data_IF_930326173664
#
_entry.id   IF_930326173664
#
_cell.length_a   1.000
_cell.length_b   1.000
_cell.length_c   1.000
_cell.angle_alpha   90.00
_cell.angle_beta   90.00
_cell.angle_gamma   90.00
#
_symmetry.space_group_name_H-M   'P 1'
#
loop_
_entity.id
_entity.type
_entity.pdbx_description
1 polymer ?
#
# COMPACT_ATOMS: atom_id res chain seq x y z
N UNK A 1 12.60 15.33 9.88
CA UNK A 1 12.81 13.83 10.94
C UNK A 1 12.00 13.75 11.47
N UNK A 2 11.48 12.28 11.72
CA UNK A 2 10.08 11.94 11.89
C UNK A 2 9.86 11.75 13.16
N UNK A 3 9.09 12.14 14.07
CA UNK A 3 8.35 12.27 15.62
C UNK A 3 9.16 11.35 15.84
N UNK A 4 9.33 11.20 17.09
CA UNK A 4 9.58 10.10 18.07
C UNK A 4 8.57 9.33 18.36
N UNK A 5 7.25 9.48 18.76
CA UNK A 5 6.19 9.07 19.09
C UNK A 5 5.86 8.64 17.75
N UNK A 6 5.89 8.68 17.14
CA UNK A 6 5.58 7.81 15.64
C UNK A 6 6.72 6.39 15.56
N UNK A 7 7.57 6.56 15.70
CA UNK A 7 8.83 5.68 15.59
C UNK A 7 8.34 4.34 17.02
N UNK A 8 7.93 5.25 17.85
CA UNK A 8 7.74 4.28 19.34
C UNK A 8 6.46 3.69 18.91
N UNK A 9 5.49 3.96 18.41
CA UNK A 9 3.75 3.37 17.94
C UNK A 9 4.28 2.56 16.82
N UNK A 10 5.18 2.42 16.05
CA UNK A 10 5.91 1.59 14.96
C UNK A 10 6.47 0.74 15.48
N UNK A 11 6.99 0.60 16.40
CA UNK A 11 7.66 -0.17 17.39
C UNK A 11 6.72 -1.31 18.46
N UNK A 12 5.94 -0.44 18.55
CA UNK A 12 5.05 -0.94 19.99
C UNK A 12 3.76 -1.85 19.14
N UNK A 13 3.25 -1.80 18.17
CA UNK A 13 2.34 -2.42 17.78
C UNK A 13 3.50 -3.60 16.60
N UNK A 14 3.45 -4.64 16.98
CA UNK A 14 4.18 -5.67 16.40
C UNK A 14 3.02 -6.11 15.75
N UNK A 15 3.33 -5.90 14.55
CA UNK A 15 2.30 -6.15 13.66
C UNK A 15 2.70 -8.11 13.28
N UNK A 16 3.69 -8.68 14.19
CA UNK A 16 3.58 -10.18 13.88
C UNK A 16 2.71 -10.95 15.18
N UNK A 17 2.71 -9.90 16.47
CA UNK A 17 1.55 -10.41 17.17
C UNK A 17 0.39 -9.96 16.87
N UNK A 18 0.22 -9.40 16.52
CA UNK A 18 -1.21 -8.97 15.52
C UNK A 18 -1.50 -10.10 14.69
N UNK A 19 -0.56 -10.31 14.15
CA UNK A 19 -0.88 -10.91 12.77
C UNK A 19 -1.18 -12.40 13.29
N UNK A 20 -0.51 -12.88 14.48
CA UNK A 20 -0.76 -14.16 15.05
C UNK A 20 -2.38 -13.97 15.74
N UNK A 21 -2.34 -13.45 16.63
CA UNK A 21 -4.29 -12.95 17.17
C UNK A 21 -4.75 -13.02 16.36
N UNK A 22 -5.01 -12.57 15.34
CA UNK A 22 -5.86 -12.12 13.59
C UNK A 22 -5.99 -13.67 13.39
N UNK A 23 -4.61 -14.61 13.47
CA UNK A 23 -4.89 -15.92 12.90
C UNK A 23 -5.43 -16.70 13.87
N UNK A 24 -5.45 -16.53 15.07
CA UNK A 24 -6.24 -17.21 16.26
C UNK A 24 -7.48 -17.12 16.71
N UNK A 25 -8.14 -15.92 15.57
CA UNK A 25 -9.79 -15.61 15.44
C UNK A 25 -9.89 -14.94 16.99
N UNK A 26 -9.48 -14.13 17.81
CA UNK A 26 -9.36 -13.40 18.57
C UNK A 26 -9.33 -12.00 18.47
N UNK A 27 -9.48 -11.24 17.13
CA UNK A 27 -9.14 -9.74 16.81
C UNK A 27 -10.18 -9.18 16.37
N UNK A 28 -10.86 -8.71 16.24
CA UNK A 28 -12.05 -7.62 16.06
C UNK A 28 -11.71 -7.39 14.79
N UNK A 29 -12.62 -7.79 13.60
CA UNK A 29 -12.82 -7.57 12.22
C UNK A 29 -13.22 -6.02 11.81
N UNK A 30 -12.03 -5.64 11.22
CA UNK A 30 -13.02 -4.14 10.45
C UNK A 30 -13.64 -5.06 9.24
N UNK A 31 -15.66 -5.03 9.37
CA UNK A 31 -16.45 -5.66 8.57
C UNK A 31 -16.44 -4.19 7.80
N UNK A 32 -16.47 -4.59 6.32
CA UNK A 32 -17.14 -3.96 5.33
C UNK A 32 -18.10 -4.30 3.71
N UNK A 33 -19.09 -4.04 3.73
CA UNK A 33 -20.18 -3.91 3.08
C UNK A 33 -19.84 -3.20 1.63
N UNK A 34 -19.77 -3.65 0.64
CA UNK A 34 -19.46 -2.81 -0.48
C UNK A 34 -20.18 -3.26 -1.64
N UNK A 35 -20.13 -2.11 -2.77
CA UNK A 35 -21.01 -2.49 -4.33
C UNK A 35 -19.58 -2.71 -4.94
N UNK A 36 -20.05 -3.49 -6.20
CA UNK A 36 -18.61 -3.86 -7.08
C UNK A 36 -17.88 -3.12 -8.09
N UNK A 37 -18.71 -2.03 -7.57
CA UNK A 37 -18.83 -0.82 -8.79
C UNK A 37 -17.22 0.05 -8.55
N UNK A 38 -16.20 0.06 -9.48
CA UNK A 38 -14.53 0.29 -8.89
C UNK A 38 -14.42 1.99 -8.17
N UNK A 39 -15.72 2.90 -8.39
CA UNK A 39 -15.90 3.96 -7.67
C UNK A 39 -15.88 3.65 -6.06
N UNK A 40 -17.08 2.92 -5.80
CA UNK A 40 -17.65 2.28 -4.59
C UNK A 40 -16.63 2.04 -3.93
N UNK A 41 -15.55 0.63 -4.72
CA UNK A 41 -14.19 0.12 -3.91
C UNK A 41 -13.69 1.16 -3.60
N UNK A 42 -13.05 1.84 -4.46
CA UNK A 42 -12.58 2.92 -3.58
C UNK A 42 -12.85 3.40 -2.37
N UNK A 43 -13.96 4.27 -2.56
CA UNK A 43 -14.29 5.36 -1.84
C UNK A 43 -14.96 4.22 -0.18
N UNK A 44 -14.62 3.09 -0.40
CA UNK A 44 -14.70 2.11 0.98
C UNK A 44 -13.29 2.01 1.53
N UNK A 45 -12.87 1.80 0.46
CA UNK A 45 -11.47 1.47 0.75
C UNK A 45 -10.30 2.98 1.51
N UNK A 46 -10.33 3.82 1.00
CA UNK A 46 -10.35 4.72 1.39
C UNK A 46 -11.20 5.41 2.93
N UNK A 47 -12.25 5.41 2.68
CA UNK A 47 -13.20 5.44 4.15
C UNK A 47 -12.66 4.82 5.31
N UNK A 48 -12.39 3.56 5.15
CA UNK A 48 -12.34 2.52 6.32
C UNK A 48 -10.55 2.73 6.71
N UNK A 49 -9.34 3.21 5.17
CA UNK A 49 -8.08 2.83 6.14
C UNK A 49 -7.14 4.19 5.46
N UNK A 50 -7.78 5.37 5.17
CA UNK A 50 -7.17 6.78 4.93
C UNK A 50 -6.83 7.25 6.31
N UNK A 51 -6.74 6.69 7.24
CA UNK A 51 -6.46 7.41 8.71
C UNK A 51 -7.51 7.90 9.56
N UNK A 52 -8.77 7.56 9.74
CA UNK A 52 -9.33 7.78 10.28
C UNK A 52 -9.14 7.36 12.00
N UNK A 53 -9.99 7.66 12.87
CA UNK A 53 -9.45 7.96 14.37
C UNK A 53 -9.79 6.64 14.95
N UNK A 54 -10.48 5.39 13.89
CA UNK A 54 -11.00 3.75 14.40
C UNK A 54 -10.25 2.60 13.64
N UNK A 55 -9.31 3.80 12.91
CA UNK A 55 -8.89 1.96 11.76
C UNK A 55 -7.37 1.82 12.69
N UNK A 56 -7.37 0.69 13.57
CA UNK A 56 -6.42 -0.26 14.08
C UNK A 56 -6.41 -1.31 13.15
N UNK A 57 -4.79 -0.90 12.56
CA UNK A 57 -3.67 -1.68 11.28
C UNK A 57 -4.03 -3.11 11.58
N UNK A 58 -4.10 -3.73 13.28
CA UNK A 58 -3.86 -4.89 13.65
C UNK A 58 -5.09 -5.78 13.46
N UNK A 59 -6.14 -5.39 12.92
CA UNK A 59 -7.48 -5.57 13.42
C UNK A 59 -7.53 -6.15 11.37
N UNK A 60 -7.84 -7.16 11.19
CA UNK A 60 -8.01 -7.88 9.74
C UNK A 60 -9.48 -7.54 9.31
N UNK A 61 -9.64 -7.60 7.83
CA UNK A 61 -10.48 -6.66 6.88
C UNK A 61 -11.14 -8.54 6.25
N UNK A 62 -12.34 -8.23 6.68
CA UNK A 62 -13.82 -8.82 6.40
C UNK A 62 -14.24 -8.30 5.60
N UNK A 63 -14.91 -8.67 4.55
CA UNK A 63 -15.52 -7.92 3.06
C UNK A 63 -16.59 -8.66 2.66
N UNK A 64 -17.73 -8.36 2.50
CA UNK A 64 -18.90 -8.71 1.72
C UNK A 64 -19.66 -7.95 0.45
N UNK A 65 -19.84 -8.38 -0.53
CA UNK A 65 -20.55 -7.27 -1.84
C UNK A 65 -21.91 -7.58 -1.66
N UNK A 66 -22.12 -6.37 -1.69
CA UNK A 66 -24.02 -6.05 -1.78
C UNK A 66 -24.96 -7.00 -2.62
N UNK A 67 -25.81 -7.50 -2.26
CA UNK A 67 -26.14 -8.70 -2.62
C UNK A 67 -25.60 -9.68 -3.49
N UNK A 68 -24.43 -10.00 -3.10
CA UNK A 68 -23.95 -11.22 -3.58
C UNK A 68 -23.84 -12.12 -2.30
N UNK A 69 -24.34 -13.80 -2.06
CA UNK A 69 -24.04 -14.18 -1.03
C UNK A 69 -22.62 -15.01 -0.57
N UNK A 70 -21.98 -14.46 -1.20
CA UNK A 70 -20.31 -14.63 -0.84
C UNK A 70 -19.85 -13.94 0.30
N UNK A 71 -19.45 -14.50 1.20
CA UNK A 71 -18.15 -13.97 2.45
C UNK A 71 -17.01 -14.82 2.77
N UNK A 72 -16.23 -14.03 3.29
CA UNK A 72 -15.10 -14.91 3.81
C UNK A 72 -13.56 -14.51 2.75
N UNK A 73 -12.32 -15.26 3.24
CA UNK A 73 -11.07 -15.43 2.45
C UNK A 73 -11.06 -14.78 1.33
N UNK A 74 -11.86 -15.55 0.35
CA UNK A 74 -11.34 -15.82 -1.10
C UNK A 74 -11.88 -13.86 -1.50
N UNK A 75 -13.06 -13.45 -0.52
CA UNK A 75 -14.09 -12.56 -1.43
C UNK A 75 -13.14 -10.83 -0.47
N UNK A 76 -13.25 -11.11 0.41
CA UNK A 76 -11.60 -10.08 1.05
C UNK A 76 -10.54 -10.37 0.31
N UNK A 77 -9.92 -10.98 -0.23
CA UNK A 77 -8.99 -11.18 -1.43
C UNK A 77 -9.01 -10.95 -2.31
N UNK A 78 -10.00 -11.23 -3.60
CA UNK A 78 -10.53 -10.68 -4.38
C UNK A 78 -11.26 -9.00 -4.57
N UNK A 79 -11.65 -8.31 -3.37
CA UNK A 79 -11.70 -7.11 -2.75
C UNK A 79 -10.79 -6.34 -2.71
N UNK A 80 -8.87 -6.79 -1.82
CA UNK A 80 -8.06 -6.11 -1.72
C UNK A 80 -7.43 -6.02 -3.40
N UNK A 81 -7.49 -6.83 -4.45
CA UNK A 81 -6.82 -6.71 -5.52
C UNK A 81 -7.54 -5.22 -6.57
N UNK A 82 -8.97 -5.96 -6.34
CA UNK A 82 -9.66 -4.69 -6.60
C UNK A 82 -9.37 -3.31 -6.04
N UNK A 83 -9.70 -3.29 -4.81
CA UNK A 83 -9.65 -2.25 -4.12
C UNK A 83 -8.04 -1.33 -4.87
N UNK A 84 -6.68 -1.94 -4.66
CA UNK A 84 -6.01 -1.86 -5.29
C UNK A 84 -5.63 -1.13 -6.83
N UNK A 85 -5.95 -2.41 -7.63
CA UNK A 85 -6.15 -1.68 -8.96
C UNK A 85 -6.91 0.02 -8.74
N UNK A 86 -8.40 0.02 -8.36
CA UNK A 86 -9.03 0.91 -8.39
C UNK A 86 -8.37 2.45 -7.76
N UNK A 87 -7.44 2.37 -6.96
CA UNK A 87 -6.68 3.33 -6.03
C UNK A 87 -5.50 3.72 -7.17
N UNK A 88 -4.84 2.62 -7.91
CA UNK A 88 -3.73 3.30 -8.80
C UNK A 88 -4.50 3.33 -10.21
N UNK A 89 -5.27 3.50 -10.82
CA UNK A 89 -6.05 4.15 -11.53
C UNK A 89 -6.03 5.51 -11.78
N UNK A 90 -5.93 6.24 -10.54
CA UNK A 90 -6.38 7.59 -10.98
C UNK A 90 -5.52 8.36 -11.20
N UNK A 91 -5.25 8.72 -12.50
CA UNK A 91 -4.39 9.25 -13.21
C UNK A 91 -4.02 10.87 -12.87
N UNK A 92 -4.56 11.03 -12.00
CA UNK A 92 -4.03 12.96 -10.79
C UNK A 92 -3.11 12.50 -10.11
N UNK A 93 -3.45 11.20 -8.92
CA UNK A 93 -2.29 10.21 -8.23
C UNK A 93 -1.01 9.52 -8.59
N UNK A 94 -1.22 8.91 -9.48
CA UNK A 94 -0.39 7.88 -10.41
C UNK A 94 -0.11 7.73 -12.01
N UNK A 95 1.25 8.08 -11.75
CA UNK A 95 1.76 7.88 -13.04
C UNK A 95 2.12 6.42 -13.78
N UNK A 96 1.66 6.03 -14.99
CA UNK A 96 1.90 4.59 -15.29
C UNK A 96 2.89 4.15 -16.12
N UNK A 97 3.85 3.60 -15.55
CA UNK A 97 5.02 3.24 -16.58
C UNK A 97 4.56 2.13 -17.51
N UNK A 98 4.45 1.81 -18.86
CA UNK A 98 4.13 0.79 -19.34
C UNK A 98 5.66 0.02 -19.63
N UNK A 99 6.52 0.40 -19.67
CA UNK A 99 7.36 -0.76 -19.76
C UNK A 99 7.86 -1.51 -18.45
N UNK A 100 7.38 -1.10 -17.10
CA UNK A 100 7.54 -1.31 -16.18
C UNK A 100 6.16 -2.26 -15.76
N UNK A 101 5.22 -2.00 -15.96
CA UNK A 101 3.70 -2.41 -15.29
C UNK A 101 4.01 -1.89 -14.37
N UNK A 102 4.43 -0.73 -13.86
CA UNK A 102 4.19 -0.09 -12.62
C UNK A 102 3.76 0.93 -12.45
N UNK A 103 2.83 1.85 -11.12
CA UNK A 103 2.73 2.92 -10.89
C UNK A 103 3.89 3.76 -10.05
N UNK A 104 4.10 4.61 -10.09
CA UNK A 104 4.77 5.97 -9.36
C UNK A 104 4.10 7.11 -9.11
N UNK A 105 4.03 7.98 -8.18
CA UNK A 105 3.73 8.66 -7.89
C UNK A 105 3.45 10.33 -8.59
N UNK A 106 2.63 10.63 -8.72
CA UNK A 106 2.20 11.91 -9.54
C UNK A 106 2.74 13.48 -8.50
N UNK A 107 2.62 14.16 -9.37
CA UNK A 107 2.88 15.45 -8.57
C UNK A 107 1.61 15.96 -7.46
N UNK A 108 2.41 16.57 -6.09
CA UNK A 108 1.21 15.99 -5.00
C UNK A 108 -0.26 16.98 -5.85
N UNK A 109 -1.23 16.41 -5.55
CA UNK A 109 -2.44 16.47 -5.37
C UNK A 109 -3.00 17.66 -4.31
N UNK A 110 -3.98 18.08 -3.73
CA UNK A 110 -4.31 18.33 -2.37
C UNK A 110 -4.77 17.76 -1.26
N UNK A 111 -5.22 16.85 -1.93
CA UNK A 111 -6.19 15.74 -0.90
C UNK A 111 -5.34 14.10 -1.31
N UNK A 112 -4.47 13.96 -1.69
CA UNK A 112 -3.43 12.50 -2.56
C UNK A 112 -3.02 11.65 -0.68
N UNK A 113 -2.89 12.28 0.35
CA UNK A 113 -2.37 11.69 1.14
C UNK A 113 -3.42 10.54 1.63
N UNK A 114 -4.78 11.25 1.48
CA UNK A 114 -5.58 9.73 2.47
C UNK A 114 -5.69 8.34 1.69
N UNK A 115 -5.76 8.72 0.09
CA UNK A 115 -5.17 7.68 -1.03
C UNK A 115 -4.55 7.44 -0.98
N UNK A 116 -3.13 7.83 -0.27
CA UNK A 116 -2.14 7.11 -0.34
C UNK A 116 -1.65 6.52 0.95
N UNK A 117 -2.16 6.54 2.31
CA UNK A 117 -2.50 6.23 3.32
C UNK A 117 -3.18 5.02 3.14
N UNK A 118 -4.59 5.12 2.75
CA UNK A 118 -5.65 3.60 2.69
C UNK A 118 -4.38 2.73 1.62
N UNK A 119 -3.57 3.12 0.79
CA UNK A 119 -2.77 2.51 -0.33
C UNK A 119 -2.28 1.44 1.10
N UNK A 120 -1.30 2.53 1.16
CA UNK A 120 -0.10 1.49 2.60
C UNK A 120 -0.64 0.87 3.31
N UNK A 121 -1.65 1.45 4.13
CA UNK A 121 -2.63 0.28 4.85
C UNK A 121 -3.28 -0.80 4.30
N UNK A 122 -3.57 -1.14 2.90
CA UNK A 122 -4.17 -2.15 2.44
C UNK A 122 -2.76 -3.04 2.05
N UNK A 123 -1.56 -2.39 1.56
CA UNK A 123 -0.47 -3.24 1.60
C UNK A 123 -0.32 -3.73 2.85
N UNK A 124 -0.62 -3.31 3.92
CA UNK A 124 0.04 -3.94 5.31
C UNK A 124 -1.04 -5.06 5.69
N UNK A 125 -2.60 -4.76 5.37
CA UNK A 125 -3.46 -5.53 5.64
C UNK A 125 -3.15 -7.13 4.42
N UNK A 126 -2.37 -6.78 3.61
CA UNK A 126 -2.01 -7.67 2.44
C UNK A 126 -0.84 -8.40 3.14
N UNK A 127 0.56 -8.26 4.37
CA UNK A 127 1.08 -8.72 4.47
C UNK A 127 0.61 -9.33 5.98
N UNK A 128 -0.65 -8.64 6.70
CA UNK A 128 -1.10 -9.26 8.10
C UNK A 128 -1.88 -10.37 7.44
N UNK A 129 -2.45 -10.60 6.75
CA UNK A 129 -3.50 -11.60 6.01
C UNK A 129 -2.58 -12.94 5.34
N UNK A 130 -1.31 -12.18 4.98
CA UNK A 130 -0.79 -13.45 4.08
C UNK A 130 -1.42 -13.30 2.33
N UNK A 131 -2.14 -12.16 2.50
CA UNK A 131 -2.49 -12.14 1.27
C UNK A 131 -1.18 -11.97 -0.04
N UNK A 132 -1.39 -12.22 -1.40
CA UNK A 132 -0.70 -11.28 -2.14
C UNK A 132 -1.13 -10.82 -3.11
N UNK A 133 -0.95 -9.84 -3.49
CA UNK A 133 -1.25 -8.76 -4.54
C UNK A 133 -0.52 -8.80 -5.76
N UNK A 134 -1.07 -7.79 -6.38
CA UNK A 134 -0.40 -8.01 -8.17
C UNK A 134 0.92 -6.84 -7.45
N UNK A 135 1.90 -7.10 -8.05
CA UNK A 135 3.33 -6.31 -8.11
C UNK A 135 3.22 -4.67 -9.04
N UNK A 136 2.29 -4.01 -8.71
CA UNK A 136 1.90 -2.58 -9.15
C UNK A 136 3.07 -1.15 -8.76
N UNK A 137 3.69 -1.56 -7.42
CA UNK A 137 4.59 -0.88 -7.40
C UNK A 137 6.19 -0.62 -7.42
N UNK A 138 6.87 0.19 -7.49
CA UNK A 138 8.40 -0.51 -7.94
C UNK A 138 9.03 -1.06 -6.52
N UNK A 139 9.97 -1.50 -6.64
CA UNK A 139 11.05 -2.21 -5.86
C UNK A 139 11.46 -1.27 -4.73
N UNK A 140 11.79 -0.14 -5.34
CA UNK A 140 12.68 0.86 -4.22
C UNK A 140 11.55 1.59 -3.55
N UNK A 141 10.20 1.38 -3.99
CA UNK A 141 9.58 2.00 -2.70
C UNK A 141 9.81 1.34 -1.04
N UNK A 142 9.56 -0.05 -1.34
CA UNK A 142 9.69 -0.94 -0.45
C UNK A 142 10.84 -0.39 0.19
N UNK A 143 12.38 -0.17 -0.43
CA UNK A 143 13.42 0.04 0.06
C UNK A 143 13.48 1.15 0.59
N UNK A 144 12.58 2.75 0.22
CA UNK A 144 12.91 3.67 1.39
C UNK A 144 12.17 3.32 2.21
N UNK A 145 10.76 3.15 1.92
CA UNK A 145 9.97 2.92 3.11
C UNK A 145 11.04 1.93 4.34
N UNK A 146 11.73 0.89 3.97
CA UNK A 146 12.45 0.40 5.05
C UNK A 146 13.50 1.16 5.54
N UNK A 147 14.13 1.90 4.86
CA UNK A 147 14.86 2.94 5.13
C UNK A 147 14.97 3.41 6.42
N UNK A 148 13.37 4.66 6.06
CA UNK A 148 12.62 5.05 7.35
C UNK A 148 12.23 4.60 8.15
N UNK A 149 11.68 3.19 8.32
CA UNK A 149 11.97 2.61 9.53
C UNK A 149 12.88 2.44 10.34
N UNK A 150 14.08 2.92 9.58
CA UNK A 150 15.56 1.88 10.16
C UNK A 150 15.62 0.75 10.05
N UNK A 151 15.33 0.10 9.45
CA UNK A 151 15.30 -1.38 9.27
C UNK A 151 17.18 -2.14 9.43
N UNK A 152 17.65 -3.00 9.65
CA UNK A 152 18.84 -3.06 9.83
C UNK A 152 19.06 -3.69 8.22
N UNK A 153 17.58 -3.78 7.51
CA UNK A 153 17.84 -4.84 5.93
C UNK A 153 17.42 -3.26 4.79
N UNK A 154 17.43 -2.01 5.41
CA UNK A 154 17.56 -1.11 4.48
C UNK A 154 18.83 -0.28 3.59
N UNK A 155 18.50 -0.49 2.89
CA UNK A 155 19.92 -0.06 1.70
C UNK A 155 19.72 1.55 0.87
N UNK A 156 20.41 2.29 0.96
CA UNK A 156 20.22 3.70 0.46
C UNK A 156 19.55 3.26 -1.05
N UNK A 157 19.01 4.08 -1.78
CA UNK A 157 18.65 4.03 -3.42
C UNK A 157 19.68 4.28 -3.95
N UNK A 158 20.02 3.59 -4.70
CA UNK A 158 20.90 3.82 -6.03
C UNK A 158 20.40 4.20 -7.60
N UNK A 159 21.04 4.84 -8.41
CA UNK A 159 20.74 5.13 -9.81
C UNK A 159 20.15 3.79 -10.47
N UNK A 160 20.51 2.67 -10.13
CA UNK A 160 19.61 1.85 -10.84
C UNK A 160 18.02 1.37 -10.10
N UNK A 161 17.63 2.14 -8.87
CA UNK A 161 16.61 1.92 -8.00
C UNK A 161 15.65 2.97 -9.20
N UNK A 162 16.61 4.23 -9.52
CA UNK A 162 16.02 4.91 -10.30
C UNK A 162 15.57 4.82 -11.30
N UNK A 163 16.35 3.63 -12.23
CA UNK A 163 15.65 3.20 -13.78
C UNK A 163 14.93 2.33 -13.20
N UNK A 164 14.04 2.10 -12.22
CA UNK A 164 13.02 0.77 -11.69
C UNK A 164 11.58 1.92 -11.59
N UNK A 165 11.44 3.19 -12.23
CA UNK A 165 10.79 4.21 -11.89
C UNK A 165 11.02 4.90 -12.99
N UNK A 166 12.00 5.78 -13.43
CA UNK A 166 11.79 6.71 -14.74
C UNK A 166 13.19 6.37 -15.37
N UNK A 167 13.10 5.42 -16.05
CA UNK A 167 14.06 4.89 -16.95
C UNK A 167 15.43 5.61 -18.07
N UNK A 168 14.26 6.68 -18.27
CA UNK A 168 14.92 7.75 -19.23
C UNK A 168 15.43 8.98 -18.40
N UNK A 169 15.12 9.16 -17.22
CA UNK A 169 16.13 9.98 -16.40
C UNK A 169 17.62 9.07 -15.99
N UNK A 170 17.30 7.81 -15.39
CA UNK A 170 18.14 7.32 -14.87
C UNK A 170 19.45 7.31 -16.12
N UNK A 171 18.97 6.87 -17.45
CA UNK A 171 19.87 6.91 -18.26
C UNK A 171 20.50 8.17 -18.75
N UNK A 172 20.11 9.08 -18.55
CA UNK A 172 20.72 10.41 -19.03
C UNK A 172 21.77 10.81 -17.76
N UNK A 173 21.22 10.46 -16.28
CA UNK A 173 22.01 10.48 -15.49
C UNK A 173 23.34 9.56 -15.37
N UNK A 174 23.49 8.29 -15.90
CA UNK A 174 24.36 7.83 -16.53
C UNK A 174 25.50 7.91 -17.41
N UNK A 175 24.75 8.60 -18.28
CA UNK A 175 25.81 8.91 -20.00
C UNK A 175 26.36 10.07 -18.95
N UNK A 176 25.80 11.08 -18.42
CA UNK A 176 26.48 12.83 -17.68
C UNK A 176 27.76 11.95 -16.74
N UNK A 177 27.26 10.80 -15.90
CA UNK A 177 28.36 10.43 -15.30
C UNK A 177 29.28 10.14 -15.54
N UNK A 178 29.02 9.18 -16.72
CA UNK A 178 30.18 8.47 -17.55
C UNK A 178 31.05 9.13 -18.47
N UNK A 179 30.47 10.86 -18.69
CA UNK A 179 31.13 11.41 -19.76
C UNK A 179 32.74 11.81 -19.30
N UNK A 180 33.26 11.76 -20.36
CA UNK A 180 34.92 12.30 -19.89
C UNK A 180 35.62 13.67 -20.82
#
# INVERSE_FOLDING_TARGET
>A
LVPIGFRQRCLLEDVHEAAQEARDGRAREVKLCVEREPGAIRGAAVAALGGGCDFDPACPLSVSFLGEPGEGPGVTREFMGLALQSMLSDASLWEYEPQLRTYWFAEPAADAHRVFHACGALLGQAVLMGTQLPAALPGVLFAMLLEELGSPRASPPTLADLATVQPIIAKGLRELLDYK
#
